data_IF_296128758367
#
_entry.id   IF_296128758367
#
_cell.length_a   1.000
_cell.length_b   1.000
_cell.length_c   1.000
_cell.angle_alpha   90.00
_cell.angle_beta   90.00
_cell.angle_gamma   90.00
#
_symmetry.space_group_name_H-M   'P 1'
#
loop_
_entity.id
_entity.type
_entity.pdbx_description
1 polymer ?
#
# COMPACT_ATOMS: atom_id res chain seq x y z
N UNK A 1 -46.30 37.03 -29.44
CA UNK A 1 -45.40 37.90 -28.63
C UNK A 1 -44.03 37.95 -28.86
N UNK A 2 -43.35 38.10 -29.89
CA UNK A 2 -43.18 39.94 -29.90
C UNK A 2 -41.17 39.60 -28.90
N UNK A 3 -40.38 39.85 -29.10
CA UNK A 3 -39.91 40.74 -30.03
C UNK A 3 -38.47 40.62 -30.45
N UNK A 4 -38.04 41.00 -31.64
CA UNK A 4 -36.41 41.80 -31.91
C UNK A 4 -35.44 41.13 -31.86
N UNK A 5 -34.32 41.54 -33.17
CA UNK A 5 -33.31 41.76 -33.68
C UNK A 5 -32.38 42.75 -32.24
N UNK A 6 -31.36 42.74 -32.62
CA UNK A 6 -30.13 44.03 -32.92
C UNK A 6 -28.93 43.44 -33.17
N UNK A 7 -28.21 43.66 -33.86
CA UNK A 7 -26.57 44.20 -33.78
C UNK A 7 -25.90 45.26 -33.09
N UNK A 8 -24.47 44.69 -32.43
CA UNK A 8 -23.97 45.65 -32.64
C UNK A 8 -22.42 45.00 -32.40
N UNK A 9 -21.03 45.16 -33.67
CA UNK A 9 -19.85 44.98 -33.42
C UNK A 9 -19.61 46.47 -32.00
N UNK A 10 -19.07 46.83 -31.71
CA UNK A 10 -17.49 48.01 -32.10
C UNK A 10 -16.74 47.43 -31.03
N UNK A 11 -15.31 47.88 -31.26
CA UNK A 11 -13.75 47.58 -30.84
C UNK A 11 -13.66 48.37 -29.94
N UNK A 12 -13.04 48.29 -28.44
CA UNK A 12 -12.63 49.31 -27.87
C UNK A 12 -11.26 49.03 -27.58
N UNK A 13 -10.56 49.67 -28.22
CA UNK A 13 -8.89 49.51 -28.11
C UNK A 13 -8.70 49.84 -26.71
N UNK A 14 -7.41 49.00 -26.00
CA UNK A 14 -6.50 49.97 -25.35
C UNK A 14 -5.47 49.63 -25.11
N UNK A 15 -3.93 48.98 -25.65
CA UNK A 15 -2.72 48.83 -25.66
C UNK A 15 -2.27 49.09 -24.08
N UNK A 16 -1.92 48.03 -23.56
CA UNK A 16 -0.85 48.21 -22.83
C UNK A 16 -0.27 47.03 -23.15
N UNK A 17 1.00 47.50 -23.76
CA UNK A 17 2.40 46.88 -23.57
C UNK A 17 3.01 46.78 -22.24
N UNK A 18 2.81 45.77 -21.46
CA UNK A 18 4.03 45.34 -20.16
C UNK A 18 5.07 44.27 -20.29
N UNK A 19 5.87 45.05 -20.70
CA UNK A 19 6.87 44.49 -19.94
C UNK A 19 7.49 43.29 -19.04
N UNK A 20 8.11 42.43 -19.65
CA UNK A 20 8.34 41.17 -18.56
C UNK A 20 8.72 41.21 -16.94
N UNK A 21 8.34 40.06 -16.41
CA UNK A 21 9.55 40.16 -15.10
C UNK A 21 9.87 38.36 -15.28
N UNK A 22 10.91 38.30 -15.37
CA UNK A 22 11.25 37.00 -15.05
C UNK A 22 11.41 36.82 -13.45
N UNK A 23 9.90 35.59 -12.63
CA UNK A 23 10.08 35.16 -11.67
C UNK A 23 9.25 33.79 -11.71
N UNK A 24 9.19 32.76 -12.70
CA UNK A 24 8.65 31.53 -12.41
C UNK A 24 8.66 31.33 -11.36
N UNK A 25 7.80 30.64 -10.78
CA UNK A 25 8.16 30.15 -9.13
C UNK A 25 7.95 28.64 -9.59
N UNK A 26 9.28 28.19 -9.34
CA UNK A 26 9.65 26.59 -9.87
C UNK A 26 8.06 25.76 -8.92
N UNK A 27 7.29 25.43 -9.74
CA UNK A 27 5.42 25.15 -9.03
C UNK A 27 6.15 23.54 -8.92
N UNK A 28 5.92 22.94 -8.13
CA UNK A 28 6.84 21.14 -7.78
C UNK A 28 5.09 21.29 -7.63
N UNK A 29 4.96 20.28 -8.60
CA UNK A 29 3.68 19.69 -9.64
C UNK A 29 2.99 18.54 -8.15
N UNK A 30 4.31 17.83 -7.44
CA UNK A 30 3.87 16.72 -6.81
C UNK A 30 3.16 17.31 -5.70
N UNK A 31 4.09 18.54 -5.30
CA UNK A 31 3.90 19.07 -3.63
C UNK A 31 2.59 19.38 -3.70
N UNK A 32 2.19 20.36 -4.63
CA UNK A 32 1.03 21.31 -4.67
C UNK A 32 -0.46 20.28 -4.93
N UNK A 33 -0.26 18.97 -5.47
CA UNK A 33 -1.31 18.17 -5.88
C UNK A 33 -1.77 17.80 -4.33
N UNK A 34 -0.66 17.34 -3.91
CA UNK A 34 -0.74 16.45 -2.35
C UNK A 34 -1.60 17.07 -1.21
N UNK A 35 -1.68 18.85 -1.45
CA UNK A 35 -2.61 19.65 -0.37
C UNK A 35 -3.85 19.21 -0.68
N UNK A 36 -4.24 19.36 -2.30
CA UNK A 36 -5.69 19.82 -2.84
C UNK A 36 -6.53 18.24 -2.46
N UNK A 37 -5.66 17.21 -2.16
CA UNK A 37 -5.98 15.67 -2.58
C UNK A 37 -6.68 15.78 -0.72
N UNK A 38 -6.52 16.41 -0.15
CA UNK A 38 -6.57 16.06 1.60
C UNK A 38 -6.00 14.78 1.69
N UNK A 39 -4.79 14.03 1.74
CA UNK A 39 -4.37 12.82 1.93
C UNK A 39 -4.87 11.99 0.95
N UNK A 40 -5.75 11.61 0.05
CA UNK A 40 -6.10 10.99 -0.93
C UNK A 40 -5.35 10.44 -2.04
N UNK A 41 -3.93 11.81 -2.36
CA UNK A 41 -2.64 10.78 -2.84
C UNK A 41 -1.79 10.25 -2.05
N UNK A 42 -2.05 9.35 -0.84
CA UNK A 42 -1.05 8.52 -0.11
C UNK A 42 -2.22 7.41 -0.41
N UNK A 43 -1.91 6.59 -1.26
CA UNK A 43 -2.81 5.12 -0.68
C UNK A 43 -2.42 4.81 0.55
N UNK A 44 -3.79 4.72 1.39
CA UNK A 44 -3.45 3.77 2.46
C UNK A 44 -2.39 2.76 2.73
N UNK A 45 -1.89 3.02 3.96
CA UNK A 45 -0.75 2.20 3.70
C UNK A 45 -1.78 0.69 4.46
N UNK A 46 -1.77 -0.04 3.68
CA UNK A 46 -2.48 -1.57 3.90
C UNK A 46 -1.01 -2.04 5.01
N UNK A 47 -2.04 -1.39 6.42
CA UNK A 47 -1.33 -2.39 7.35
C UNK A 47 -0.38 -3.79 7.55
N UNK A 48 0.24 -3.78 7.41
CA UNK A 48 1.29 -5.19 6.82
C UNK A 48 1.01 -5.57 8.32
N UNK A 49 0.09 -6.95 8.06
CA UNK A 49 0.53 -8.23 9.28
C UNK A 49 1.62 -8.08 10.15
N UNK A 50 1.57 -7.87 11.66
CA UNK A 50 3.08 -7.78 12.29
C UNK A 50 3.90 -9.70 11.57
N UNK A 51 4.78 -9.90 10.65
CA UNK A 51 5.65 -10.63 10.58
C UNK A 51 6.03 -11.49 11.85
N UNK A 52 5.39 -12.59 12.02
CA UNK A 52 6.10 -13.30 13.36
C UNK A 52 6.96 -14.28 12.74
N UNK A 53 8.23 -14.00 13.29
CA UNK A 53 9.63 -15.17 12.84
C UNK A 53 10.83 -15.80 13.82
N UNK A 54 10.49 -17.23 13.94
CA UNK A 54 11.51 -17.50 14.94
C UNK A 54 12.47 -17.03 14.67
N UNK A 55 13.66 -16.89 16.07
CA UNK A 55 14.95 -17.06 16.13
C UNK A 55 15.95 -18.14 15.57
N UNK A 56 16.95 -18.26 15.01
CA UNK A 56 17.91 -18.98 14.83
C UNK A 56 18.63 -19.63 16.14
N UNK A 57 18.58 -20.88 16.17
CA UNK A 57 18.59 -21.67 17.73
C UNK A 57 20.41 -21.81 17.51
N UNK A 58 21.13 -22.03 18.03
CA UNK A 58 22.98 -22.51 17.77
C UNK A 58 23.06 -23.94 17.55
N UNK A 59 21.86 -24.83 18.05
CA UNK A 59 22.67 -26.39 17.84
C UNK A 59 21.66 -26.91 16.68
N UNK A 60 20.63 -26.38 16.06
CA UNK A 60 19.93 -26.51 14.97
C UNK A 60 19.87 -25.81 13.64
N UNK A 61 19.49 -26.64 12.63
CA UNK A 61 20.14 -25.97 11.14
C UNK A 61 18.76 -25.99 10.28
N UNK A 62 17.81 -25.09 10.13
CA UNK A 62 16.51 -25.03 9.48
C UNK A 62 16.54 -25.86 7.98
N UNK A 63 16.21 -27.11 7.79
CA UNK A 63 16.20 -27.58 6.71
C UNK A 63 14.99 -26.92 5.74
N UNK A 64 13.98 -26.56 6.42
CA UNK A 64 12.48 -26.98 5.69
C UNK A 64 11.84 -25.75 6.70
N UNK A 65 10.82 -25.29 6.68
CA UNK A 65 9.65 -24.64 7.01
C UNK A 65 8.27 -25.87 6.36
N UNK A 66 8.03 -26.77 7.46
CA UNK A 66 6.65 -27.33 7.37
C UNK A 66 5.56 -26.78 7.61
N UNK A 67 5.50 -25.89 8.35
CA UNK A 67 4.29 -24.83 8.62
C UNK A 67 4.80 -22.87 9.40
N UNK A 68 4.08 -22.37 8.33
CA UNK A 68 4.17 -20.82 8.73
C UNK A 68 3.63 -20.34 10.74
N UNK A 69 5.00 -19.60 10.95
CA UNK A 69 3.59 -19.09 12.40
C UNK A 69 2.94 -18.90 12.29
N UNK A 70 1.82 -19.85 13.04
CA UNK A 70 0.33 -19.57 13.30
C UNK A 70 -0.30 -19.28 14.11
N UNK A 71 -1.02 -18.50 14.26
CA UNK A 71 -1.35 -17.44 15.66
C UNK A 71 -2.56 -18.54 16.14
N UNK A 72 -2.72 -18.56 17.48
CA UNK A 72 -3.52 -19.03 17.88
C UNK A 72 -4.69 -18.18 18.46
N UNK A 73 -5.42 -18.20 17.73
CA UNK A 73 -6.55 -16.90 18.09
C UNK A 73 -7.67 -17.66 18.82
N UNK A 74 -8.55 -17.05 20.04
CA UNK A 74 -9.63 -17.60 20.85
C UNK A 74 -10.63 -18.15 19.88
N UNK A 75 -10.98 -19.28 19.05
CA UNK A 75 -11.98 -19.67 18.85
C UNK A 75 -13.60 -19.24 19.28
N UNK A 76 -13.46 -19.85 20.69
CA UNK A 76 -14.66 -19.57 21.76
C UNK A 76 -14.29 -18.97 22.99
N UNK A 77 -15.39 -18.74 23.98
CA UNK A 77 -14.84 -18.39 25.30
C UNK A 77 -14.78 -19.56 26.24
N UNK A 78 -14.41 -21.29 25.80
CA UNK A 78 -13.84 -22.09 26.77
C UNK A 78 -12.63 -21.73 26.88
N UNK A 79 -11.98 -22.12 28.25
CA UNK A 79 -11.06 -22.45 29.00
C UNK A 79 -9.70 -23.56 27.88
N UNK A 80 -10.43 -23.93 27.42
CA UNK A 80 -9.22 -25.16 26.97
C UNK A 80 -9.87 -24.55 25.30
N UNK A 81 -9.19 -24.52 24.41
CA UNK A 81 -9.31 -24.76 23.15
C UNK A 81 -8.17 -25.37 22.47
N UNK A 82 -8.30 -26.12 21.56
CA UNK A 82 -7.80 -27.54 20.55
C UNK A 82 -7.71 -26.53 18.79
N UNK A 83 -6.42 -26.69 18.49
CA UNK A 83 -5.91 -25.64 17.25
C UNK A 83 -5.41 -27.07 16.31
N UNK A 84 -6.20 -27.74 15.74
CA UNK A 84 -5.59 -29.10 14.84
C UNK A 84 -3.83 -28.18 13.58
N UNK A 85 -3.27 -28.53 13.63
CA UNK A 85 -1.87 -28.85 13.19
C UNK A 85 -1.77 -30.00 12.31
N UNK A 86 -1.83 -29.84 10.83
CA UNK A 86 -1.14 -30.77 9.94
C UNK A 86 -0.43 -30.53 9.22
N UNK A 87 0.73 -31.43 8.83
CA UNK A 87 1.60 -30.93 7.72
C UNK A 87 1.86 -32.12 7.09
N UNK A 88 2.32 -32.04 6.07
CA UNK A 88 3.08 -33.45 5.17
C UNK A 88 4.24 -33.76 5.28
N UNK A 89 5.12 -34.71 4.92
CA UNK A 89 6.30 -34.76 4.62
C UNK A 89 6.34 -34.73 3.26
N UNK A 90 7.62 -34.69 2.40
CA UNK A 90 7.81 -35.27 1.06
C UNK A 90 8.98 -36.23 1.11
N UNK A 91 8.38 -37.10 0.61
CA UNK A 91 9.19 -38.44 0.31
C UNK A 91 10.60 -38.30 0.85
N UNK A 92 11.58 -37.60 0.16
CA UNK A 92 12.99 -36.79 -0.20
C UNK A 92 13.30 -36.47 1.72
N UNK A 93 11.80 -35.46 2.04
CA UNK A 93 12.50 -35.29 4.24
C UNK A 93 12.37 -36.53 4.75
N UNK A 94 11.21 -37.51 4.21
CA UNK A 94 11.27 -38.83 4.96
C UNK A 94 12.40 -39.63 5.24
N UNK A 95 13.43 -39.81 3.90
CA UNK A 95 14.53 -40.49 3.74
C UNK A 95 15.79 -39.62 4.30
N UNK A 96 15.60 -38.10 4.31
CA UNK A 96 16.78 -37.43 4.97
C UNK A 96 16.72 -37.73 6.51
N UNK A 97 15.45 -38.00 7.13
CA UNK A 97 15.17 -38.43 8.50
C UNK A 97 15.51 -39.67 8.58
N UNK A 98 15.20 -40.56 7.69
CA UNK A 98 15.48 -41.99 8.31
C UNK A 98 17.12 -42.27 8.61
N UNK A 99 17.56 -41.38 7.50
CA UNK A 99 18.94 -41.83 7.34
C UNK A 99 20.01 -40.23 8.20
N UNK A 100 19.42 -39.69 9.29
CA UNK A 100 20.20 -39.25 9.88
C UNK A 100 20.41 -39.53 11.42
N UNK A 101 20.43 -41.03 11.59
CA UNK A 101 21.39 -41.52 13.10
C UNK A 101 22.70 -42.16 12.61
#
# INVERSE_FOLDING_TARGET
>A
SETLSIHSSYDRNSAVTRTGLSTTPNIDYPSLYGKYLNGLGRLPVKPMKPEVRLVKLPFYTLLDELLKPTELVPQNNEKLQESPCVFALTPRQVELIRNSR
#
